data_IF_371444489581
#
_entry.id   IF_371444489581
#
_cell.length_a   1.000
_cell.length_b   1.000
_cell.length_c   1.000
_cell.angle_alpha   90.00
_cell.angle_beta   90.00
_cell.angle_gamma   90.00
#
_symmetry.space_group_name_H-M   'P 1'
#
loop_
_entity.id
_entity.type
_entity.pdbx_description
1 polymer ?
#
# COMPACT_ATOMS: atom_id res chain seq x y z
N UNK A 1 15.31 -56.56 -45.88
CA UNK A 1 14.26 -55.08 -46.33
C UNK A 1 14.33 -54.17 -45.29
N UNK A 2 14.71 -52.94 -44.91
CA UNK A 2 14.24 -51.94 -44.02
C UNK A 2 14.35 -52.23 -42.35
N UNK A 3 14.67 -51.58 -41.95
CA UNK A 3 15.73 -51.31 -40.21
C UNK A 3 14.62 -50.28 -40.14
N UNK A 4 14.52 -50.78 -38.56
CA UNK A 4 14.07 -49.89 -37.58
C UNK A 4 13.92 -47.71 -38.07
N UNK A 5 13.53 -46.84 -38.31
CA UNK A 5 13.20 -46.01 -37.93
C UNK A 5 12.66 -45.53 -36.64
N UNK A 6 13.49 -45.07 -35.41
CA UNK A 6 12.52 -44.09 -34.53
C UNK A 6 12.60 -43.03 -34.61
N UNK A 7 11.02 -41.91 -34.94
CA UNK A 7 11.07 -40.88 -34.59
C UNK A 7 10.28 -40.48 -33.34
N UNK A 8 11.31 -39.88 -33.15
CA UNK A 8 11.30 -38.59 -31.75
C UNK A 8 9.52 -38.35 -31.84
N UNK A 9 8.37 -37.69 -30.92
CA UNK A 9 7.83 -37.05 -30.32
C UNK A 9 8.17 -35.79 -29.72
N UNK A 10 7.86 -35.16 -30.44
CA UNK A 10 8.38 -33.61 -30.21
C UNK A 10 7.86 -32.85 -28.86
N UNK A 11 8.39 -32.93 -27.64
CA UNK A 11 8.35 -32.66 -26.45
C UNK A 11 7.81 -31.28 -26.54
N UNK A 12 6.43 -30.70 -27.08
CA UNK A 12 5.91 -29.35 -27.74
C UNK A 12 3.95 -28.89 -26.99
N UNK A 13 4.00 -30.27 -26.20
CA UNK A 13 2.54 -30.16 -25.59
C UNK A 13 2.02 -30.34 -24.56
N UNK A 14 3.07 -29.73 -23.58
CA UNK A 14 3.33 -29.72 -21.85
C UNK A 14 4.17 -29.01 -21.39
N UNK A 15 4.21 -27.70 -21.91
CA UNK A 15 4.84 -26.57 -21.34
C UNK A 15 3.48 -25.60 -22.07
N UNK A 16 2.48 -25.24 -22.00
CA UNK A 16 1.23 -24.42 -22.47
C UNK A 16 0.59 -23.70 -21.04
N UNK A 17 0.63 -24.96 -19.86
CA UNK A 17 -0.07 -24.52 -18.24
C UNK A 17 0.24 -24.30 -17.14
N UNK A 18 1.37 -23.96 -17.54
CA UNK A 18 2.39 -23.25 -16.23
C UNK A 18 3.24 -21.71 -16.44
N UNK A 19 2.78 -20.66 -17.27
CA UNK A 19 2.90 -19.48 -17.21
C UNK A 19 1.75 -18.74 -16.20
N UNK A 20 1.55 -19.20 -14.93
CA UNK A 20 1.17 -18.33 -13.68
C UNK A 20 2.09 -17.12 -13.98
N UNK A 21 2.10 -16.41 -14.90
CA UNK A 21 2.64 -14.90 -14.93
C UNK A 21 1.11 -13.96 -14.30
N UNK A 22 1.63 -13.88 -12.95
CA UNK A 22 0.65 -13.16 -12.56
C UNK A 22 0.19 -11.83 -12.84
N UNK A 23 -0.61 -11.43 -13.72
CA UNK A 23 -0.68 -10.39 -14.10
C UNK A 23 -0.62 -9.11 -13.15
N UNK A 24 0.23 -8.62 -13.46
CA UNK A 24 0.94 -7.85 -12.43
C UNK A 24 0.22 -6.63 -12.87
N UNK A 25 -0.77 -6.43 -11.70
CA UNK A 25 -2.18 -5.29 -11.75
C UNK A 25 -1.07 -4.32 -12.04
N UNK A 26 -1.29 -3.23 -13.18
CA UNK A 26 -0.66 -2.00 -13.12
C UNK A 26 -0.46 -1.45 -11.89
N UNK A 27 0.59 -0.49 -11.66
CA UNK A 27 0.76 -0.10 -10.30
C UNK A 27 -0.81 0.99 -9.70
N UNK A 28 -1.74 0.39 -8.68
CA UNK A 28 -2.77 1.24 -8.46
C UNK A 28 -2.48 2.53 -8.04
N UNK A 29 -2.55 3.84 -8.80
CA UNK A 29 -2.29 4.85 -7.91
C UNK A 29 -2.97 4.83 -6.56
N UNK A 30 -2.40 5.30 -5.62
CA UNK A 30 -2.90 5.54 -3.70
C UNK A 30 -3.44 7.09 -4.17
N UNK A 31 -3.16 7.63 -4.57
CA UNK A 31 -3.65 8.88 -4.36
C UNK A 31 -5.49 8.79 -3.93
N UNK A 32 -6.19 8.10 -5.14
CA UNK A 32 -7.74 7.93 -4.52
C UNK A 32 -8.00 7.64 -3.10
N UNK A 33 -7.10 6.53 -3.07
CA UNK A 33 -7.25 5.22 -1.69
C UNK A 33 -6.76 6.29 -0.16
N UNK A 34 -5.64 7.40 -0.68
CA UNK A 34 -5.48 8.29 0.21
C UNK A 34 -6.70 9.37 0.53
N UNK A 35 -6.73 9.49 -0.50
CA UNK A 35 -8.29 10.93 -0.73
C UNK A 35 -9.34 10.14 0.03
N UNK A 36 -10.00 8.86 -0.20
CA UNK A 36 -11.24 8.40 0.57
C UNK A 36 -11.07 8.07 1.96
N UNK A 37 -9.80 7.76 2.63
CA UNK A 37 -9.09 7.06 3.85
C UNK A 37 -10.16 7.82 4.63
N UNK A 38 -10.80 7.02 5.42
CA UNK A 38 -11.22 8.11 7.00
C UNK A 38 -9.82 9.03 7.77
N UNK A 39 -10.20 9.64 8.85
CA UNK A 39 -9.34 10.87 9.58
C UNK A 39 -8.40 10.46 10.59
N UNK A 40 -8.69 9.21 10.86
CA UNK A 40 -8.00 8.28 11.73
C UNK A 40 -6.77 7.71 10.64
N UNK A 41 -7.11 6.74 9.84
CA UNK A 41 -6.35 6.25 9.13
C UNK A 41 -5.66 7.57 8.56
N UNK A 42 -5.56 8.44 7.92
CA UNK A 42 -5.27 9.54 7.61
C UNK A 42 -3.76 10.29 8.68
N UNK A 43 -4.36 9.85 9.51
CA UNK A 43 -3.24 9.82 10.72
C UNK A 43 -2.41 9.24 10.79
N UNK A 44 -3.02 7.63 10.68
CA UNK A 44 -1.97 7.06 10.54
C UNK A 44 -0.83 7.02 9.30
N UNK A 45 -1.55 7.00 8.12
CA UNK A 45 -0.80 7.54 7.03
C UNK A 45 0.32 8.11 7.06
N UNK A 46 0.15 9.25 8.13
CA UNK A 46 0.92 10.73 8.09
C UNK A 46 2.13 10.09 9.65
N UNK A 47 1.42 9.15 10.35
CA UNK A 47 2.44 8.63 11.10
C UNK A 47 3.31 7.73 10.56
N UNK A 48 2.75 6.98 9.56
CA UNK A 48 4.44 6.19 8.92
C UNK A 48 5.19 7.15 7.94
N UNK A 49 4.63 7.90 7.35
CA UNK A 49 5.30 9.35 6.63
C UNK A 49 6.41 9.93 7.57
N UNK A 50 6.23 10.22 8.62
CA UNK A 50 7.23 10.53 9.97
C UNK A 50 8.06 9.32 10.35
N UNK A 51 7.78 8.60 10.41
CA UNK A 51 8.69 7.39 10.68
C UNK A 51 9.49 6.72 9.91
N UNK A 52 9.18 7.01 8.83
CA UNK A 52 10.16 6.55 7.58
C UNK A 52 11.01 7.97 7.23
N UNK A 53 10.94 8.73 7.29
CA UNK A 53 11.30 10.03 6.79
C UNK A 53 11.22 10.59 5.60
N UNK A 54 9.69 10.76 4.94
CA UNK A 54 8.98 10.99 4.03
C UNK A 54 8.60 12.26 3.86
N UNK A 55 8.34 12.52 5.77
CA UNK A 55 7.62 13.87 6.15
C UNK A 55 8.41 14.52 6.65
N UNK A 56 8.93 16.02 6.72
CA UNK A 56 9.13 16.92 7.78
C UNK A 56 8.83 16.77 9.02
N UNK A 57 9.88 16.45 10.12
CA UNK A 57 8.98 15.79 11.25
C UNK A 57 8.74 16.79 12.21
N UNK A 58 9.25 18.14 12.01
CA UNK A 58 8.85 19.02 13.15
C UNK A 58 6.97 19.40 12.80
N UNK A 59 6.81 19.68 11.45
CA UNK A 59 5.74 20.48 10.71
C UNK A 59 4.67 19.38 10.69
N UNK A 60 5.18 18.06 10.51
CA UNK A 60 4.03 16.74 10.58
C UNK A 60 4.18 16.42 11.45
N UNK A 61 4.86 16.55 12.68
CA UNK A 61 4.29 15.88 14.14
C UNK A 61 3.32 16.74 14.80
N UNK A 62 2.96 18.20 14.44
CA UNK A 62 1.98 19.16 15.18
C UNK A 62 1.00 18.69 14.32
N UNK A 63 0.56 18.67 12.88
CA UNK A 63 -0.05 17.99 12.26
C UNK A 63 -0.79 16.70 12.44
N UNK A 64 -0.07 15.55 12.79
CA UNK A 64 -0.56 14.32 13.49
C UNK A 64 -0.85 14.46 14.66
N UNK A 65 -0.80 15.49 15.86
CA UNK A 65 -1.35 15.69 16.81
C UNK A 65 -2.87 16.40 16.65
N UNK A 66 -3.01 17.13 15.46
CA UNK A 66 -4.10 17.44 15.67
C UNK A 66 -4.93 16.76 14.89
N UNK A 67 -4.94 15.88 13.78
CA UNK A 67 -5.53 15.03 13.44
C UNK A 67 -5.85 13.74 14.61
N UNK A 68 -4.65 13.30 15.13
CA UNK A 68 -5.16 12.33 16.40
C UNK A 68 -6.40 13.21 17.66
N UNK A 69 -6.16 14.35 17.97
CA UNK A 69 -7.35 15.18 18.83
C UNK A 69 -8.55 15.54 17.95
N UNK A 70 -8.44 15.61 16.40
CA UNK A 70 -10.14 16.32 16.47
C UNK A 70 -10.84 14.40 15.27
N UNK A 71 -9.87 13.36 15.28
CA UNK A 71 -10.46 12.09 15.00
C UNK A 71 -10.39 10.49 15.25
N UNK A 72 -10.07 11.28 16.63
CA UNK A 72 -9.91 10.25 18.08
C UNK A 72 -8.92 8.42 17.26
N UNK A 73 -7.86 9.01 16.63
CA UNK A 73 -7.25 7.96 16.04
C UNK A 73 -6.67 7.47 16.69
N UNK A 74 -6.04 8.14 18.31
CA UNK A 74 -5.57 7.47 19.67
C UNK A 74 -6.47 7.94 20.73
N UNK A 75 -7.60 6.96 20.53
CA UNK A 75 -8.36 7.24 21.60
C UNK A 75 -7.81 6.87 23.22
N UNK A 76 -8.27 7.41 24.07
CA UNK A 76 -8.23 7.29 25.43
C UNK A 76 -8.21 6.44 26.47
N UNK A 77 -9.37 5.56 25.83
CA UNK A 77 -9.87 4.25 26.17
C UNK A 77 -9.03 3.51 26.05
N UNK A 78 -7.71 2.98 25.72
CA UNK A 78 -6.87 1.79 25.33
C UNK A 78 -7.28 1.25 24.38
N UNK A 79 -8.52 1.12 23.78
CA UNK A 79 -9.57 -0.11 22.84
C UNK A 79 -8.44 0.38 21.49
N UNK A 80 -8.14 1.31 21.50
CA UNK A 80 -6.83 1.49 19.59
C UNK A 80 -7.68 1.66 18.81
N UNK A 81 -7.46 2.13 17.59
CA UNK A 81 -8.30 2.87 16.61
C UNK A 81 -7.81 1.99 15.08
N UNK A 82 -8.78 1.25 14.93
CA UNK A 82 -7.93 -0.02 13.58
C UNK A 82 -7.65 0.94 12.33
N UNK A 83 -8.31 2.18 12.46
CA UNK A 83 -7.82 2.71 11.31
C UNK A 83 -6.86 3.53 11.20
N UNK A 84 -6.62 3.57 12.67
CA UNK A 84 -4.77 4.37 12.70
C UNK A 84 -3.82 3.69 12.62
N UNK A 85 -4.27 1.81 13.39
CA UNK A 85 -3.45 1.45 13.16
C UNK A 85 -2.85 0.54 11.69
N UNK A 86 -3.60 0.33 10.77
CA UNK A 86 -4.03 0.11 9.51
C UNK A 86 -3.08 1.38 8.56
N UNK A 87 -3.67 2.58 9.20
CA UNK A 87 -2.64 3.80 8.50
C UNK A 87 -1.23 3.45 8.72
N UNK A 88 -0.73 3.34 9.78
CA UNK A 88 0.74 3.48 10.70
C UNK A 88 0.92 2.31 9.82
N UNK A 89 0.60 1.19 9.51
CA UNK A 89 1.67 0.11 9.52
C UNK A 89 1.72 0.09 7.76
N UNK A 90 0.90 1.31 6.90
CA UNK A 90 0.85 1.73 5.86
C UNK A 90 0.22 1.11 4.86
N UNK A 91 -1.12 0.61 5.44
CA UNK A 91 -2.11 -0.50 4.48
C UNK A 91 -3.11 0.64 3.67
N UNK A 92 -2.65 0.46 2.16
CA UNK A 92 -3.88 1.76 1.57
C UNK A 92 -5.12 0.68 0.89
N UNK A 93 -5.10 -0.73 1.16
CA UNK A 93 -6.25 -1.37 0.73
C UNK A 93 -5.98 -2.94 1.56
N UNK A 94 -6.92 -3.22 2.05
CA UNK A 94 -7.13 -4.43 3.03
C UNK A 94 -6.34 -5.77 2.00
N UNK A 95 -5.27 -6.69 2.68
CA UNK A 95 -4.77 -7.86 2.00
C UNK A 95 -5.68 -8.90 2.00
N UNK A 96 -7.45 -8.46 2.56
CA UNK A 96 -8.10 -9.41 2.22
C UNK A 96 -8.94 -9.51 0.59
N UNK A 97 -8.61 -7.99 0.41
CA UNK A 97 -8.67 -8.35 -1.09
C UNK A 97 -7.22 -8.67 -1.88
N UNK A 98 -7.78 -9.51 -2.70
CA UNK A 98 -5.94 -10.30 -3.42
C UNK A 98 -5.25 -9.11 -3.89
N UNK A 99 -3.98 -8.93 -3.65
CA UNK A 99 -3.50 -7.82 -4.39
C UNK A 99 -3.55 -5.88 -3.24
N UNK A 100 -3.85 -6.50 -1.69
CA UNK A 100 -3.81 -5.13 -1.44
C UNK A 100 -1.98 -4.38 -0.99
N UNK A 101 -2.46 -3.25 -1.40
CA UNK A 101 -1.56 -2.34 -1.36
C UNK A 101 -1.46 -1.71 0.00
N UNK A 102 0.17 -1.64 -0.23
CA UNK A 102 0.90 -1.10 1.42
C UNK A 102 1.76 -0.04 0.49
N UNK A 103 1.84 1.46 1.75
CA UNK A 103 2.97 2.45 0.73
C UNK A 103 4.41 1.40 0.79
N UNK A 104 4.61 0.90 1.72
CA UNK A 104 6.12 -0.08 1.56
C UNK A 104 6.48 -0.85 -0.15
N UNK A 105 4.64 -1.44 -0.73
CA UNK A 105 5.07 -1.80 -2.31
C UNK A 105 5.40 -0.71 -3.00
N UNK A 106 5.12 0.28 -2.68
CA UNK A 106 5.32 1.62 -3.74
C UNK A 106 7.30 1.55 -3.24
N UNK A 107 7.52 1.87 -4.81
CA UNK A 107 9.10 2.22 -4.89
C UNK A 107 9.44 3.98 -4.23
N UNK A 108 10.57 3.99 -3.89
CA UNK A 108 11.02 5.19 -3.62
C UNK A 108 10.17 6.72 -3.63
N UNK A 109 10.40 7.06 -5.24
CA UNK A 109 9.33 7.77 -5.53
C UNK A 109 8.27 8.07 -5.47
N UNK A 110 7.80 7.25 -5.78
CA UNK A 110 6.27 6.86 -5.73
C UNK A 110 5.87 7.13 -3.69
N UNK A 111 6.50 6.20 -3.26
CA UNK A 111 5.94 6.57 -2.03
C UNK A 111 6.54 8.44 -1.18
N UNK A 112 7.33 8.74 -1.80
CA UNK A 112 7.28 10.51 -1.61
C UNK A 112 6.14 10.84 -2.11
N UNK A 113 5.50 10.38 -3.54
CA UNK A 113 4.47 11.39 -4.10
C UNK A 113 3.19 10.87 -2.91
N UNK A 114 3.38 9.56 -2.96
CA UNK A 114 2.14 9.13 -1.48
C UNK A 114 2.16 10.26 -0.73
N UNK A 115 3.87 10.25 -0.14
CA UNK A 115 3.30 11.04 1.21
C UNK A 115 3.02 12.16 1.19
N UNK A 116 3.53 13.10 0.34
CA UNK A 116 3.32 14.71 -0.44
C UNK A 116 2.03 14.62 -0.32
N UNK A 117 0.63 13.61 -0.73
CA UNK A 117 -0.15 13.78 -0.83
C UNK A 117 -1.28 13.70 0.64
N UNK A 118 -0.68 12.62 1.28
CA UNK A 118 -0.56 12.22 2.83
C UNK A 118 -0.65 13.72 3.64
N UNK A 119 0.18 14.58 3.27
CA UNK A 119 0.50 15.57 4.28
C UNK A 119 -0.54 16.91 3.85
N UNK A 120 -0.62 16.63 2.39
CA UNK A 120 -1.89 18.02 1.74
C UNK A 120 -3.09 17.24 2.23
N UNK A 121 -3.53 16.35 2.09
CA UNK A 121 -4.79 15.65 3.07
C UNK A 121 -4.90 16.04 4.17
N UNK A 122 -4.09 15.78 5.36
CA UNK A 122 -3.62 16.61 6.38
C UNK A 122 -3.88 17.69 6.94
N UNK A 123 -3.40 18.35 6.03
CA UNK A 123 -3.03 19.54 5.80
C UNK A 123 -5.20 20.55 6.25
N UNK A 124 -5.70 20.10 5.16
CA UNK A 124 -7.12 20.20 5.26
C UNK A 124 -7.86 19.25 6.00
N UNK A 125 -7.39 18.66 6.50
CA UNK A 125 -8.40 17.88 8.02
C UNK A 125 -7.87 17.98 8.95
N UNK A 126 -6.90 18.83 9.31
CA UNK A 126 -6.68 19.62 10.74
C UNK A 126 -7.60 21.14 11.28
#
# INVERSE_FOLDING_TARGET
MRRSLALFLPVTMLVLELNASAHAAAPTDPQPLIENAPGARVAGYLNFCIGNGLAPVADATRLLDLLIARTGAVPADERGNMDYALGTAGVIRPATQAGGLRLTDLDMPRRHVACTQVLTKAAMAS
#
